data_IF_783952495589
#
_entry.id   IF_783952495589
#
_cell.length_a   1.000
_cell.length_b   1.000
_cell.length_c   1.000
_cell.angle_alpha   90.00
_cell.angle_beta   90.00
_cell.angle_gamma   90.00
#
_symmetry.space_group_name_H-M   'P 1'
#
loop_
_entity.id
_entity.type
_entity.pdbx_description
1 polymer ?
#
# COMPACT_ATOMS: atom_id res chain seq x y z
N UNK A 1 -26.54 -10.73 -9.70
CA UNK A 1 -26.15 -9.08 -10.58
C UNK A 1 -24.40 -9.35 -9.87
N UNK A 2 -23.59 -9.63 -10.87
CA UNK A 2 -22.13 -9.61 -10.92
C UNK A 2 -21.45 -8.09 -10.21
N UNK A 3 -21.01 -7.65 -8.76
CA UNK A 3 -20.44 -6.15 -9.16
C UNK A 3 -19.09 -6.71 -9.99
N UNK A 4 -19.26 -5.28 -10.75
CA UNK A 4 -17.93 -4.57 -11.33
C UNK A 4 -17.40 -3.66 -10.83
N UNK A 5 -16.03 -3.32 -11.05
CA UNK A 5 -15.54 -2.20 -10.39
C UNK A 5 -14.70 -1.63 -11.13
N UNK A 6 -14.79 -0.28 -11.43
CA UNK A 6 -13.78 0.43 -12.40
C UNK A 6 -12.17 0.24 -11.35
N UNK A 7 -11.06 0.59 -12.19
CA UNK A 7 -9.93 0.69 -11.43
C UNK A 7 -9.25 2.29 -11.87
N UNK A 8 -9.18 2.92 -10.92
CA UNK A 8 -8.25 4.32 -11.25
C UNK A 8 -6.73 3.86 -10.61
N UNK A 9 -6.25 4.22 -11.29
CA UNK A 9 -4.52 4.48 -10.62
C UNK A 9 -4.08 5.45 -10.54
N UNK A 10 -4.26 5.84 -9.10
CA UNK A 10 -3.73 7.72 -9.04
C UNK A 10 -1.74 7.50 -8.63
N UNK A 11 -1.17 8.50 -9.76
CA UNK A 11 -0.03 8.63 -9.43
C UNK A 11 0.27 9.99 -8.31
N UNK A 12 0.61 9.93 -7.30
CA UNK A 12 0.96 10.59 -6.17
C UNK A 12 2.55 11.44 -6.24
N UNK A 13 3.49 10.15 -6.55
CA UNK A 13 4.74 11.27 -6.19
C UNK A 13 5.70 10.38 -7.13
N UNK A 14 6.78 10.33 -7.78
CA UNK A 14 7.93 10.48 -8.15
C UNK A 14 9.39 9.81 -6.99
N UNK A 15 10.58 9.53 -7.80
CA UNK A 15 11.47 9.19 -7.20
C UNK A 15 12.75 8.94 -8.48
N UNK A 16 13.43 10.23 -8.62
CA UNK A 16 14.37 9.89 -9.32
C UNK A 16 15.47 9.16 -8.58
N UNK A 17 15.88 7.57 -9.98
CA UNK A 17 16.73 6.62 -9.91
C UNK A 17 17.74 6.53 -11.16
N UNK A 18 18.53 5.63 -11.01
CA UNK A 18 19.05 5.17 -11.87
C UNK A 18 18.98 3.41 -12.08
N UNK A 19 19.30 2.62 -12.52
CA UNK A 19 19.30 1.63 -13.06
C UNK A 19 20.13 0.69 -11.85
N UNK A 20 20.79 1.04 -11.42
CA UNK A 20 21.93 0.66 -10.54
C UNK A 20 21.11 0.34 -8.77
N UNK A 21 20.40 2.12 -8.99
CA UNK A 21 19.58 1.55 -7.68
C UNK A 21 18.53 0.56 -7.53
N UNK A 22 17.94 0.46 -8.72
CA UNK A 22 16.70 -0.49 -8.89
C UNK A 22 16.81 -1.90 -9.38
N UNK A 23 17.90 -2.68 -9.29
CA UNK A 23 18.82 -4.17 -9.43
C UNK A 23 19.86 -4.32 -8.28
N UNK A 24 19.34 -5.50 -7.59
CA UNK A 24 20.59 -5.94 -6.54
C UNK A 24 21.54 -6.44 -7.52
N UNK A 25 22.80 -6.22 -7.04
CA UNK A 25 24.28 -6.29 -7.36
C UNK A 25 24.50 -4.93 -8.73
N UNK A 26 23.43 -3.72 -8.68
CA UNK A 26 23.84 -3.07 -9.76
C UNK A 26 23.27 -3.23 -11.25
N UNK A 27 23.45 -2.20 -11.71
CA UNK A 27 23.57 -2.41 -13.98
C UNK A 27 24.63 -2.32 -14.30
N UNK A 28 25.37 -2.43 -15.30
CA UNK A 28 26.81 -2.07 -15.83
C UNK A 28 26.32 -0.94 -16.72
N UNK A 29 24.95 -1.20 -17.10
CA UNK A 29 24.44 0.00 -18.23
C UNK A 29 23.66 1.27 -17.62
N UNK A 30 24.57 2.06 -16.40
CA UNK A 30 23.96 2.46 -15.74
C UNK A 30 23.23 3.52 -16.08
N UNK A 31 21.60 3.95 -15.82
CA UNK A 31 21.25 5.28 -16.55
C UNK A 31 19.96 5.73 -15.63
N UNK A 32 18.81 6.71 -16.59
CA UNK A 32 17.87 6.69 -15.45
C UNK A 32 16.99 5.82 -15.57
N UNK A 33 16.42 5.40 -14.37
CA UNK A 33 15.53 4.52 -14.31
C UNK A 33 14.68 5.21 -12.80
N UNK A 34 13.68 5.79 -12.76
CA UNK A 34 12.80 6.46 -12.30
C UNK A 34 11.43 5.70 -11.56
N UNK A 35 11.09 5.98 -10.88
CA UNK A 35 9.95 5.45 -10.25
C UNK A 35 8.60 6.13 -9.92
N UNK A 36 7.89 5.85 -10.47
CA UNK A 36 6.74 6.55 -9.75
C UNK A 36 5.63 6.15 -8.89
N UNK A 37 5.02 6.10 -7.85
CA UNK A 37 4.47 6.02 -7.02
C UNK A 37 3.00 6.61 -7.17
N UNK A 38 1.93 5.11 -6.91
CA UNK A 38 0.39 4.98 -7.25
C UNK A 38 0.06 4.60 -6.16
N UNK A 39 -1.47 5.24 -5.66
CA UNK A 39 -2.39 4.87 -4.88
C UNK A 39 -3.39 4.00 -5.57
N UNK A 40 -4.27 3.20 -5.28
CA UNK A 40 -5.46 2.92 -6.58
C UNK A 40 -7.06 3.18 -5.79
N UNK A 41 -7.84 3.42 -6.80
CA UNK A 41 -9.37 3.35 -6.43
C UNK A 41 -10.00 2.48 -7.00
N UNK A 42 -10.96 1.53 -6.22
CA UNK A 42 -11.22 0.35 -6.98
C UNK A 42 -12.93 1.13 -6.44
N UNK A 43 -13.79 0.99 -7.57
CA UNK A 43 -14.63 1.55 -7.52
C UNK A 43 -16.19 1.21 -7.98
N UNK A 44 -16.82 0.50 -7.61
CA UNK A 44 -18.02 -0.10 -7.49
C UNK A 44 -19.45 0.61 -7.52
N UNK A 45 -20.52 0.01 -8.09
CA UNK A 45 -21.70 0.90 -7.97
C UNK A 45 -22.25 1.45 -6.51
N UNK A 46 -21.45 0.37 -5.48
CA UNK A 46 -22.26 0.90 -4.46
C UNK A 46 -21.57 1.36 -3.16
N UNK A 47 -20.16 0.80 -3.18
CA UNK A 47 -18.69 1.05 -2.52
C UNK A 47 -17.94 1.26 -3.51
N UNK A 48 -16.90 1.91 -2.84
CA UNK A 48 -15.62 1.79 -3.69
C UNK A 48 -14.52 1.85 -2.35
N UNK A 49 -13.49 1.09 -2.76
CA UNK A 49 -12.05 0.96 -1.91
C UNK A 49 -10.91 1.30 -2.38
N UNK A 50 -10.37 2.44 -1.35
CA UNK A 50 -8.85 2.59 -1.59
C UNK A 50 -7.67 1.70 -1.50
N UNK A 51 -6.67 1.33 -1.96
CA UNK A 51 -5.71 0.53 -2.44
C UNK A 51 -4.68 1.24 -1.78
N UNK A 52 -3.78 0.87 -0.96
CA UNK A 52 -2.76 1.60 -0.36
C UNK A 52 -3.09 3.39 0.14
N UNK A 53 -2.22 4.03 0.96
CA UNK A 53 -2.54 5.23 0.91
C UNK A 53 -1.60 6.11 0.86
N UNK A 54 -0.23 5.75 0.25
CA UNK A 54 0.99 6.52 -0.12
C UNK A 54 1.39 7.10 1.22
N UNK A 55 2.41 8.42 0.92
CA UNK A 55 3.21 8.96 2.03
C UNK A 55 3.11 10.68 1.89
N UNK A 56 2.59 11.38 2.70
CA UNK A 56 3.07 12.42 2.89
C UNK A 56 3.86 13.63 2.50
N UNK A 57 3.82 15.21 2.66
CA UNK A 57 4.84 15.53 2.03
C UNK A 57 6.46 15.53 2.92
N UNK A 58 5.91 15.78 4.55
CA UNK A 58 6.95 15.50 5.36
C UNK A 58 8.02 14.22 4.55
N UNK A 59 7.17 13.05 4.71
CA UNK A 59 7.87 11.84 4.52
C UNK A 59 8.77 11.59 3.13
N UNK A 60 7.85 12.08 2.21
CA UNK A 60 8.66 12.52 0.93
C UNK A 60 10.24 13.58 0.71
N UNK A 61 9.92 14.33 1.68
CA UNK A 61 10.71 15.13 2.17
C UNK A 61 12.05 14.33 2.43
N UNK A 62 11.64 13.98 3.77
CA UNK A 62 12.88 12.75 4.75
C UNK A 62 13.57 11.82 3.90
N UNK A 63 12.30 11.45 3.06
CA UNK A 63 12.61 10.55 1.82
C UNK A 63 13.42 10.60 0.30
N UNK A 64 13.42 11.91 0.44
CA UNK A 64 14.06 12.31 -0.92
C UNK A 64 13.31 12.18 -2.32
N UNK A 65 12.14 12.06 -1.74
CA UNK A 65 10.53 11.56 -2.67
C UNK A 65 9.69 12.71 -3.28
N UNK A 66 9.47 12.90 -4.62
CA UNK A 66 8.76 14.10 -5.00
C UNK A 66 7.38 13.77 -4.64
N UNK A 67 6.80 14.46 -3.98
CA UNK A 67 5.50 14.69 -4.08
C UNK A 67 4.85 15.24 -5.22
N UNK A 68 4.52 14.45 -6.14
CA UNK A 68 3.68 15.26 -6.99
C UNK A 68 2.31 16.15 -6.85
N UNK A 69 1.49 15.48 -5.52
CA UNK A 69 0.09 15.85 -5.22
C UNK A 69 -0.56 15.21 -4.01
N UNK A 70 -0.78 15.69 -3.67
CA UNK A 70 -1.49 14.64 -2.29
C UNK A 70 -2.81 13.66 -2.61
N UNK A 71 -2.21 12.52 -2.11
CA UNK A 71 -3.36 11.59 -2.00
C UNK A 71 -4.80 12.20 -2.12
N UNK A 72 -4.91 12.82 -1.07
CA UNK A 72 -6.60 12.90 -0.89
C UNK A 72 -7.19 13.87 -2.29
N UNK A 73 -6.18 14.75 -2.02
CA UNK A 73 -6.41 15.20 -3.92
C UNK A 73 -6.62 14.74 -5.07
N UNK A 74 -5.72 13.73 -5.44
CA UNK A 74 -5.85 12.64 -6.47
C UNK A 74 -7.26 11.95 -6.36
N UNK A 75 -7.40 11.68 -5.38
CA UNK A 75 -8.89 10.84 -4.84
C UNK A 75 -10.33 11.86 -5.26
N UNK A 76 -10.32 12.78 -4.35
CA UNK A 76 -11.23 14.04 -5.17
C UNK A 76 -11.33 14.82 -6.66
N UNK A 77 -10.28 14.18 -7.17
CA UNK A 77 -10.16 14.42 -8.73
C UNK A 77 -11.19 13.07 -9.29
N UNK A 78 -11.26 12.46 -8.53
CA UNK A 78 -11.89 11.17 -9.17
C UNK A 78 -13.48 10.72 -8.72
N UNK A 79 -13.83 11.58 -7.56
CA UNK A 79 -14.99 11.96 -7.14
C UNK A 79 -15.13 11.72 -5.45
N UNK A 80 -13.87 10.60 -5.86
CA UNK A 80 -13.65 10.08 -4.18
C UNK A 80 -13.46 11.34 -2.88
N UNK A 81 -14.22 11.42 -1.71
CA UNK A 81 -13.91 12.24 -0.63
C UNK A 81 -13.17 11.23 0.37
N UNK A 82 -11.97 11.37 0.65
CA UNK A 82 -11.68 10.44 1.45
C UNK A 82 -12.22 9.80 3.24
N UNK A 83 -12.73 11.26 3.92
CA UNK A 83 -13.50 11.28 4.86
C UNK A 83 -14.63 10.13 4.68
N UNK A 84 -15.41 9.69 3.80
CA UNK A 84 -16.30 8.83 3.50
C UNK A 84 -15.81 7.75 3.11
N UNK A 85 -14.55 7.37 2.76
CA UNK A 85 -14.21 6.13 2.35
C UNK A 85 -14.09 5.02 4.07
N UNK A 86 -15.11 4.04 3.44
CA UNK A 86 -15.29 2.82 4.58
C UNK A 86 -14.31 1.95 4.21
N UNK A 87 -13.85 1.61 3.42
CA UNK A 87 -12.71 0.55 3.27
C UNK A 87 -11.64 0.94 2.55
N UNK A 88 -9.92 0.32 3.37
CA UNK A 88 -8.46 0.74 2.83
C UNK A 88 -7.95 -0.57 2.80
N UNK A 89 -7.38 -0.81 1.91
CA UNK A 89 -6.35 -2.33 1.61
C UNK A 89 -5.25 -1.87 1.43
N UNK A 90 -4.60 -2.01 2.63
CA UNK A 90 -3.18 -2.20 2.31
C UNK A 90 -2.26 -3.28 1.86
N UNK A 91 -1.54 -2.86 1.11
CA UNK A 91 -0.71 -3.95 -0.11
C UNK A 91 0.08 -4.14 1.67
N UNK A 92 1.12 -3.40 2.14
CA UNK A 92 1.71 -3.91 3.20
C UNK A 92 2.33 -2.52 3.52
N UNK A 93 3.41 -2.58 5.07
CA UNK A 93 4.09 -1.47 5.84
C UNK A 93 4.45 -0.80 5.45
N UNK A 94 5.64 -0.60 4.27
CA UNK A 94 6.40 0.16 4.17
C UNK A 94 5.35 2.02 3.63
N UNK A 95 6.21 2.95 4.65
CA UNK A 95 5.81 3.86 4.16
C UNK A 95 5.39 5.04 2.99
N UNK A 96 5.19 4.13 1.89
CA UNK A 96 4.90 4.29 0.65
C UNK A 96 3.45 4.01 0.27
N UNK A 97 3.17 3.05 1.61
CA UNK A 97 2.17 2.19 0.96
C UNK A 97 0.78 2.42 2.48
N UNK A 98 1.30 2.76 3.36
CA UNK A 98 0.46 3.34 4.40
C UNK A 98 1.08 4.53 5.15
N UNK A 99 1.80 5.58 4.65
CA UNK A 99 1.95 6.61 5.50
C UNK A 99 0.66 7.81 5.84
N UNK A 100 0.05 7.49 4.67
CA UNK A 100 -1.61 8.48 4.67
C UNK A 100 -2.51 7.77 5.26
N UNK A 101 -2.63 7.25 6.66
CA UNK A 101 -3.80 6.06 7.02
C UNK A 101 -4.66 7.14 7.64
N UNK A 102 -4.41 8.28 8.43
CA UNK A 102 -5.17 9.27 8.76
C UNK A 102 -6.06 10.41 7.80
N UNK A 103 -5.97 10.38 6.44
CA UNK A 103 -6.82 10.58 5.48
C UNK A 103 -8.39 9.96 5.42
N UNK A 104 -8.48 8.28 6.30
CA UNK A 104 -9.39 8.08 6.06
C UNK A 104 -9.97 7.41 7.38
N UNK A 105 -10.49 8.41 8.10
CA UNK A 105 -10.92 8.56 9.62
C UNK A 105 -12.13 7.62 9.85
N UNK A 106 -12.92 7.23 8.42
CA UNK A 106 -13.83 6.10 8.83
C UNK A 106 -13.30 4.76 8.14
N UNK A 107 -12.31 4.54 7.93
CA UNK A 107 -12.04 3.36 7.11
C UNK A 107 -11.79 2.42 8.11
N UNK A 108 -12.21 1.09 7.54
CA UNK A 108 -11.57 -0.02 8.14
C UNK A 108 -10.25 -0.66 7.21
N UNK A 109 -9.75 -0.54 7.55
CA UNK A 109 -8.23 -1.31 6.92
C UNK A 109 -7.76 -2.75 7.21
N UNK A 110 -8.07 -3.28 4.91
CA UNK A 110 -8.10 -4.80 5.50
C UNK A 110 -6.34 -5.36 5.54
N UNK A 111 -5.68 -6.03 6.16
CA UNK A 111 -4.44 -6.25 5.97
C UNK A 111 -3.84 -7.73 6.75
N UNK A 112 -3.13 -8.25 5.66
CA UNK A 112 -2.70 -9.56 6.16
C UNK A 112 -2.05 -9.82 7.33
N UNK A 113 -1.93 -11.05 7.75
CA UNK A 113 -1.59 -11.34 9.39
C UNK A 113 -0.72 -11.21 9.09
N UNK A 114 0.55 -12.09 8.12
CA UNK A 114 1.54 -12.25 7.69
C UNK A 114 2.40 -10.69 7.83
N UNK A 115 1.62 -9.86 7.22
CA UNK A 115 2.60 -8.19 6.96
C UNK A 115 2.30 -7.67 8.57
N UNK A 116 1.55 -7.59 9.62
CA UNK A 116 1.52 -7.35 10.66
C UNK A 116 2.94 -8.11 11.47
N UNK A 117 2.45 -9.44 11.29
CA UNK A 117 3.18 -9.94 11.93
C UNK A 117 4.94 -9.75 11.56
N UNK A 118 4.96 -9.45 10.54
CA UNK A 118 6.75 -9.22 9.76
C UNK A 118 6.80 -7.50 10.51
N UNK A 119 6.04 -6.58 10.73
CA UNK A 119 6.54 -5.10 11.05
C UNK A 119 6.40 -4.92 12.38
N UNK A 120 6.08 -5.83 12.91
CA UNK A 120 6.04 -6.04 14.53
C UNK A 120 6.93 -6.70 15.29
N UNK A 121 7.68 -8.00 14.26
CA UNK A 121 8.48 -8.87 15.05
C UNK A 121 9.70 -8.64 14.69
N UNK A 122 10.71 -10.03 14.89
CA UNK A 122 12.18 -9.66 15.16
C UNK A 122 13.05 -9.45 13.92
N UNK A 123 12.26 -9.45 12.76
CA UNK A 123 12.37 -8.70 11.37
C UNK A 123 13.08 -7.50 11.51
N UNK A 124 12.08 -6.85 12.41
CA UNK A 124 12.37 -5.03 12.56
C UNK A 124 13.55 -4.67 13.53
N UNK A 125 14.16 -5.71 14.38
CA UNK A 125 15.49 -5.28 14.98
C UNK A 125 16.72 -5.46 13.92
N UNK A 126 16.22 -5.94 12.50
CA UNK A 126 17.41 -5.82 11.37
C UNK A 126 17.29 -4.16 10.84
N UNK A 127 18.28 -3.57 10.96
CA UNK A 127 18.30 -2.22 10.32
C UNK A 127 18.24 -2.10 8.72
N UNK A 128 18.68 -2.77 8.38
CA UNK A 128 18.39 -3.48 6.94
C UNK A 128 16.89 -3.82 6.25
N UNK A 129 16.45 -4.08 7.13
CA UNK A 129 14.96 -4.86 6.92
C UNK A 129 14.06 -3.71 7.67
N UNK A 130 14.10 -2.81 7.92
CA UNK A 130 13.16 -1.93 9.17
C UNK A 130 13.06 -0.74 8.14
N UNK A 131 14.30 -0.43 6.87
CA UNK A 131 14.25 0.82 6.45
C UNK A 131 13.19 1.31 6.04
N UNK A 132 12.63 0.39 5.07
CA UNK A 132 10.96 0.98 4.16
C UNK A 132 9.77 1.34 5.05
N UNK A 133 9.93 1.19 6.70
CA UNK A 133 9.09 0.76 7.73
C UNK A 133 9.06 2.49 8.34
N UNK A 134 8.21 3.29 8.77
CA UNK A 134 8.00 4.14 9.45
C UNK A 134 7.62 3.49 10.91
N UNK A 135 8.07 3.56 12.35
CA UNK A 135 7.21 3.25 13.37
C UNK A 135 6.19 3.64 13.73
N UNK A 136 5.62 5.20 13.60
CA UNK A 136 4.38 6.01 13.39
C UNK A 136 3.26 5.06 12.41
N UNK A 137 3.60 4.72 11.43
CA UNK A 137 2.31 4.10 10.64
C UNK A 137 2.52 2.19 11.16
N UNK A 138 3.48 1.82 11.83
CA UNK A 138 3.20 0.82 12.04
C UNK A 138 2.67 1.07 14.06
N UNK A 139 2.83 1.87 14.39
CA UNK A 139 2.02 2.19 16.03
C UNK A 139 0.65 2.47 15.36
N UNK A 140 0.58 3.21 14.57
CA UNK A 140 -0.78 3.99 14.54
C UNK A 140 -1.79 2.84 13.79
N UNK A 141 -1.37 1.73 13.54
CA UNK A 141 -2.00 0.48 12.57
C UNK A 141 -2.33 -0.46 13.82
N UNK A 142 -0.86 -0.75 14.62
CA UNK A 142 -1.86 -1.12 16.19
C UNK A 142 -3.08 -0.20 16.83
N UNK A 143 -2.72 0.92 17.19
CA UNK A 143 -3.77 1.72 17.82
C UNK A 143 -5.28 1.20 17.04
N UNK A 144 -5.46 1.11 15.61
CA UNK A 144 -6.50 0.95 14.86
C UNK A 144 -7.13 -0.75 14.83
N UNK A 145 -6.01 -1.49 15.52
CA UNK A 145 -6.35 -2.78 15.76
C UNK A 145 -7.19 -2.55 17.15
N UNK A 146 -7.00 -2.14 17.99
CA UNK A 146 -7.10 -2.19 19.30
C UNK A 146 -8.60 -0.91 19.26
N UNK A 147 -8.69 -0.29 18.45
CA UNK A 147 -9.79 0.50 18.27
C UNK A 147 -11.18 -0.33 17.12
N UNK A 148 -10.86 -1.37 16.29
CA UNK A 148 -11.92 -2.68 15.84
C UNK A 148 -11.94 -1.91 14.24
N UNK A 149 -10.67 -1.59 14.13
CA UNK A 149 -10.60 -0.54 12.36
C UNK A 149 -9.88 -1.54 11.56
N UNK A 150 -9.39 -2.59 11.64
CA UNK A 150 -8.38 -3.78 11.45
C UNK A 150 -9.53 -5.08 11.06
N UNK A 151 -9.38 -4.99 9.97
CA UNK A 151 -9.80 -6.51 9.22
C UNK A 151 -8.40 -7.45 8.71
N UNK A 152 -8.28 -8.99 9.87
CA UNK A 152 -7.06 -9.54 8.71
C UNK A 152 -7.72 -10.37 8.07
N UNK A 153 -6.34 -10.74 7.39
CA UNK A 153 -6.92 -12.11 6.56
C UNK A 153 -5.88 -12.46 6.36
N UNK A 154 -5.75 -14.07 6.28
CA UNK A 154 -4.94 -15.00 5.92
C UNK A 154 -5.12 -15.48 4.83
N UNK A 155 -4.29 -15.42 4.18
CA UNK A 155 -4.09 -16.02 2.77
C UNK A 155 -5.04 -15.46 1.44
N UNK A 156 -6.23 -15.91 1.30
CA UNK A 156 -7.06 -15.54 0.12
C UNK A 156 -8.47 -15.42 1.01
N UNK A 157 -9.29 -13.93 0.57
CA UNK A 157 -10.27 -13.56 1.30
C UNK A 157 -11.28 -13.01 0.14
N UNK A 158 -12.40 -13.11 0.14
CA UNK A 158 -13.47 -12.14 -0.23
C UNK A 158 -13.95 -10.96 0.32
N UNK A 159 -13.15 -10.07 -0.17
CA UNK A 159 -14.01 -8.16 0.63
C UNK A 159 -15.11 -8.24 0.44
N UNK A 160 -15.58 -7.93 -0.79
CA UNK A 160 -17.10 -7.92 -1.42
C UNK A 160 -16.68 -9.04 -2.80
N UNK A 161 -18.26 -8.88 -3.52
CA UNK A 161 -18.91 -9.83 -4.26
C UNK A 161 -17.61 -9.19 -5.19
N UNK A 162 -16.96 -10.77 -6.07
CA UNK A 162 -15.59 -10.27 -6.94
C UNK A 162 -14.60 -9.54 -6.64
N UNK A 163 -14.62 -9.03 -5.42
CA UNK A 163 -13.16 -8.21 -5.08
C UNK A 163 -12.31 -9.64 -4.25
N UNK A 164 -11.36 -9.88 -4.24
CA UNK A 164 -10.78 -10.83 -3.21
C UNK A 164 -9.11 -10.36 -3.44
N UNK A 165 -8.93 -10.17 -1.67
CA UNK A 165 -7.49 -9.86 -1.64
C UNK A 165 -6.78 -11.49 -1.18
N UNK A 166 -5.32 -11.42 -1.58
CA UNK A 166 -4.86 -12.60 -1.53
C UNK A 166 -3.60 -12.23 -1.01
N UNK A 167 -2.38 -12.99 -0.40
CA UNK A 167 -0.49 -13.15 -0.40
C UNK A 167 -0.10 -13.32 -1.53
N UNK A 168 0.77 -12.08 -2.02
CA UNK A 168 1.84 -12.47 -2.94
C UNK A 168 2.73 -12.28 -2.53
N UNK A 169 3.30 -13.78 -2.53
CA UNK A 169 4.83 -13.70 -1.54
C UNK A 169 5.86 -13.13 -2.85
N UNK A 170 6.37 -11.81 -2.60
CA UNK A 170 7.59 -11.51 -3.24
C UNK A 170 8.68 -11.95 -3.65
N UNK A 171 9.03 -12.35 -4.51
CA UNK A 171 10.13 -13.00 -5.23
C UNK A 171 11.63 -12.84 -4.88
N UNK A 172 11.54 -12.68 -3.82
CA UNK A 172 13.07 -12.16 -3.05
C UNK A 172 13.40 -13.12 -2.51
N UNK A 173 13.64 -14.00 -2.61
CA UNK A 173 14.03 -15.35 -2.44
C UNK A 173 15.40 -15.61 -2.42
N UNK A 174 15.87 -14.28 -1.70
CA UNK A 174 17.57 -14.25 -1.18
C UNK A 174 17.99 -13.67 0.14
N UNK A 175 17.03 -13.42 1.46
CA UNK A 175 17.10 -13.42 2.32
C UNK A 175 15.84 -13.66 2.96
N UNK A 176 16.03 -14.44 4.43
CA UNK A 176 14.98 -15.11 5.06
C UNK A 176 14.01 -14.51 5.43
N UNK A 177 13.34 -13.99 5.04
CA UNK A 177 11.93 -12.98 5.09
C UNK A 177 11.09 -12.86 4.01
N UNK A 178 9.96 -13.27 4.27
CA UNK A 178 8.64 -13.74 3.78
C UNK A 178 8.04 -12.46 3.51
N UNK A 179 8.53 -10.95 3.01
CA UNK A 179 7.42 -10.15 2.49
C UNK A 179 6.08 -10.83 1.90
N UNK A 180 5.18 -10.50 2.88
CA UNK A 180 3.36 -10.61 1.97
C UNK A 180 3.21 -9.28 1.57
N UNK A 181 2.83 -9.33 0.62
CA UNK A 181 2.06 -7.77 -0.47
C UNK A 181 0.77 -8.25 -0.21
N UNK A 182 -0.42 -7.79 -0.08
CA UNK A 182 -2.01 -8.23 -0.86
C UNK A 182 -1.87 -7.59 -2.53
N UNK A 183 -2.28 -8.72 -2.93
CA UNK A 183 -2.49 -8.43 -4.27
C UNK A 183 -3.87 -8.58 -4.70
N UNK A 184 -4.66 -7.78 -5.25
CA UNK A 184 -5.61 -7.70 -5.79
C UNK A 184 -5.95 -8.09 -7.05
N UNK A 185 -7.08 -9.37 -6.74
CA UNK A 185 -7.82 -9.74 -7.74
C UNK A 185 -8.93 -9.71 -8.37
N UNK A 186 -9.27 -8.97 -9.45
CA UNK A 186 -10.82 -9.01 -9.67
C UNK A 186 -11.00 -10.23 -11.04
N UNK A 187 -11.99 -10.47 -10.95
CA UNK A 187 -12.66 -12.47 -11.50
C UNK A 187 -13.10 -11.26 -13.04
N UNK A 188 -12.18 -12.14 -13.89
CA UNK A 188 -12.68 -11.48 -15.57
C UNK A 188 -12.37 -9.72 -15.87
N UNK A 189 -10.99 -9.92 -16.86
CA UNK A 189 -11.05 -9.43 -17.69
C UNK A 189 -12.08 -10.18 -19.08
N UNK A 190 -12.75 -9.21 -19.74
CA UNK A 190 -13.27 -9.70 -21.10
C UNK A 190 -12.30 -8.76 -21.71
#
# INVERSE_FOLDING_TARGET
VSDTYELFAIRYGHHHRTATHNFLGGDPHDGPMPLDYFVWAIVGKKRSFVFDTGFDAPRGEKRQRTLLRPVGEGLKMIGINPDSVEDVIISHMHFDHSGNHSLFPKARYHLQDTEMKYCTGRCMCHQALRIPFEVDDVTAMVEKIFADRVVFHDGVSEIAPNLTVRVALSTQRRSSSLESAATLSTARYR
#
